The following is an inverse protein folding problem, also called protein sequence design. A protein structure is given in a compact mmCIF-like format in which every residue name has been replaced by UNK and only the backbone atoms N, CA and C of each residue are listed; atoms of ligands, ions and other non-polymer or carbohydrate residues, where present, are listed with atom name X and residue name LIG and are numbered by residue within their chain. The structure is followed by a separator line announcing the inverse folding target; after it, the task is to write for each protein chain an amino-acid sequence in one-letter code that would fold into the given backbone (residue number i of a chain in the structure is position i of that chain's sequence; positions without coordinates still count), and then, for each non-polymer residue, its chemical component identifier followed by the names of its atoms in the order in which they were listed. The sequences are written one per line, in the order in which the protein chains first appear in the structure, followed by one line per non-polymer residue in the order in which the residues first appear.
data_IF_640944697008
#
_entry.id   IF_640944697008
#
_cell.length_a   1.000
_cell.length_b   1.000
_cell.length_c   1.000
_cell.angle_alpha   90.00
_cell.angle_beta   90.00
_cell.angle_gamma   90.00
#
_symmetry.space_group_name_H-M   'P 1'
#
loop_
_entity.id
_entity.type
_entity.pdbx_description
1 polymer ?
#
# COMPACT_ATOMS: atom_id res chain seq x y z
N UNK A 1 -27.13 -4.14 -27.61
CA UNK A 1 -24.90 -4.97 -27.09
C UNK A 1 -25.56 -4.88 -25.71
N UNK A 2 -25.39 -5.69 -25.41
CA UNK A 2 -26.09 -5.92 -23.83
C UNK A 2 -25.88 -7.51 -23.22
N UNK A 3 -25.57 -8.31 -23.70
CA UNK A 3 -25.42 -9.95 -23.20
C UNK A 3 -24.19 -10.25 -22.50
N UNK A 4 -22.90 -9.27 -21.96
CA UNK A 4 -21.94 -10.06 -22.04
C UNK A 4 -21.56 -9.69 -20.10
N UNK A 5 -22.59 -8.54 -19.78
CA UNK A 5 -22.61 -8.80 -18.18
C UNK A 5 -23.06 -9.66 -17.18
N UNK A 6 -23.40 -10.68 -17.76
CA UNK A 6 -23.77 -12.33 -16.99
C UNK A 6 -22.74 -12.94 -17.16
N UNK A 7 -21.45 -13.38 -17.19
CA UNK A 7 -20.71 -14.08 -17.21
C UNK A 7 -19.49 -13.48 -16.46
N UNK A 8 -18.68 -14.43 -15.49
CA UNK A 8 -17.17 -13.86 -14.78
C UNK A 8 -16.23 -13.47 -16.37
N UNK A 9 -15.70 -13.02 -16.41
CA UNK A 9 -14.15 -12.85 -17.78
C UNK A 9 -13.09 -13.29 -17.62
N UNK A 10 -12.57 -14.08 -17.95
CA UNK A 10 -11.03 -15.05 -18.11
C UNK A 10 -10.51 -14.18 -16.87
N UNK A 11 -10.33 -13.17 -16.66
CA UNK A 11 -9.43 -12.37 -15.53
C UNK A 11 -10.28 -12.42 -14.16
N UNK A 12 -11.59 -12.35 -13.93
CA UNK A 12 -11.67 -12.48 -12.97
C UNK A 12 -12.42 -13.65 -12.34
N UNK A 13 -11.76 -14.86 -13.33
CA UNK A 13 -11.47 -15.81 -12.73
C UNK A 13 -10.65 -16.45 -12.56
N UNK A 14 -9.55 -16.05 -12.78
CA UNK A 14 -7.89 -15.79 -12.61
C UNK A 14 -7.34 -15.03 -11.66
N UNK A 15 -8.17 -13.83 -11.32
CA UNK A 15 -8.37 -13.43 -10.08
C UNK A 15 -9.09 -13.92 -8.86
N UNK A 16 -9.98 -14.47 -8.84
CA UNK A 16 -10.46 -15.35 -8.02
C UNK A 16 -10.04 -16.68 -7.35
N UNK A 17 -9.53 -17.40 -8.33
CA UNK A 17 -8.60 -18.16 -7.87
C UNK A 17 -7.44 -17.77 -7.41
N UNK A 18 -6.32 -17.21 -7.60
CA UNK A 18 -5.36 -16.53 -7.03
C UNK A 18 -5.97 -15.89 -5.73
N UNK A 19 -6.53 -15.19 -5.64
CA UNK A 19 -6.81 -14.88 -4.16
C UNK A 19 -7.54 -15.20 -3.13
N UNK A 20 -8.07 -16.40 -3.65
CA UNK A 20 -8.12 -17.47 -2.86
C UNK A 20 -7.21 -18.55 -2.18
N UNK A 21 -6.56 -18.77 -3.52
CA UNK A 21 -5.19 -19.50 -2.73
C UNK A 21 -4.03 -18.48 -1.73
N UNK A 22 -4.38 -17.09 -1.85
CA UNK A 22 -3.09 -16.51 -1.26
C UNK A 22 -3.58 -15.62 0.06
N UNK A 23 -4.93 -15.20 0.44
CA UNK A 23 -5.97 -14.96 0.86
C UNK A 23 -5.35 -15.19 2.12
N UNK A 24 -4.98 -15.86 2.67
CA UNK A 24 -4.29 -16.71 3.98
C UNK A 24 -3.06 -16.00 3.99
N UNK A 25 -2.29 -16.33 3.10
CA UNK A 25 -0.63 -15.75 3.45
C UNK A 25 -0.82 -14.44 3.20
N UNK A 26 -1.68 -13.67 2.41
CA UNK A 26 -1.38 -12.15 2.65
C UNK A 26 -2.18 -11.86 3.28
N UNK A 27 -2.49 -12.46 4.22
CA UNK A 27 -3.50 -12.15 5.82
C UNK A 27 -2.04 -11.88 7.47
N UNK A 28 -1.26 -13.10 6.84
CA UNK A 28 -0.34 -12.41 7.62
C UNK A 28 0.84 -11.98 6.74
N UNK A 29 1.32 -10.69 7.56
CA UNK A 29 1.22 -9.43 7.19
C UNK A 29 3.09 -9.52 7.39
N UNK A 30 3.70 -10.36 7.54
CA UNK A 30 5.21 -10.57 7.25
C UNK A 30 6.36 -10.57 6.55
N UNK A 31 5.43 -10.63 5.02
CA UNK A 31 6.59 -10.80 3.78
C UNK A 31 6.46 -9.76 3.44
N UNK A 32 6.50 -8.34 3.51
CA UNK A 32 6.01 -7.25 2.47
C UNK A 32 6.94 -5.85 3.36
N UNK A 33 8.07 -6.54 3.76
CA UNK A 33 8.77 -5.11 3.80
C UNK A 33 9.29 -4.24 3.02
N UNK A 34 9.44 -4.74 1.39
CA UNK A 34 9.79 -3.99 0.05
C UNK A 34 9.17 -2.97 -0.40
N UNK A 35 7.44 -3.32 0.11
CA UNK A 35 6.70 -2.42 -0.43
C UNK A 35 6.91 -0.61 0.47
N UNK A 36 6.96 -0.83 1.71
CA UNK A 36 7.30 0.21 2.30
C UNK A 36 8.04 0.70 2.37
N UNK A 37 9.37 0.31 1.75
CA UNK A 37 10.43 1.09 1.51
C UNK A 37 10.08 1.58 0.11
N UNK A 38 9.95 1.33 -0.42
CA UNK A 38 9.50 2.02 -1.43
C UNK A 38 8.87 3.47 -1.43
N UNK A 39 7.67 3.41 -1.02
CA UNK A 39 6.70 4.35 -0.43
C UNK A 39 7.54 5.43 0.76
N UNK A 40 8.32 4.58 1.54
CA UNK A 40 9.41 5.24 2.41
C UNK A 40 10.70 5.97 1.89
N UNK A 41 11.09 5.85 0.84
CA UNK A 41 12.30 6.39 -0.45
C UNK A 41 11.43 7.20 -0.84
N UNK A 42 10.09 7.55 -1.63
CA UNK A 42 9.51 8.87 -2.38
C UNK A 42 9.16 9.92 -1.28
N UNK A 43 8.98 8.99 -0.04
CA UNK A 43 8.90 10.67 1.43
C UNK A 43 10.10 10.57 1.57
N UNK A 44 11.11 10.33 1.69
CA UNK A 44 12.46 10.61 2.31
C UNK A 44 13.32 11.46 1.21
N UNK A 45 13.17 11.15 0.32
CA UNK A 45 14.19 11.60 -0.99
C UNK A 45 13.95 13.30 -1.33
N UNK A 46 12.80 13.70 -1.29
CA UNK A 46 12.45 15.36 -0.80
C UNK A 46 12.99 15.93 0.25
N UNK A 47 13.30 15.41 1.69
CA UNK A 47 13.82 15.83 2.63
C UNK A 47 15.56 15.80 2.55
N UNK A 48 15.77 14.44 2.39
CA UNK A 48 17.29 14.37 1.98
C UNK A 48 18.21 15.37 0.86
N UNK A 49 17.04 15.45 -0.10
CA UNK A 49 17.71 16.34 -1.28
C UNK A 49 17.50 17.66 -0.73
N UNK A 50 16.40 18.24 -0.27
CA UNK A 50 16.41 19.88 0.66
C UNK A 50 17.04 20.21 1.57
N UNK A 51 18.06 18.61 2.40
CA UNK A 51 19.30 18.80 3.52
C UNK A 51 19.95 19.07 2.70
N UNK A 52 20.38 18.46 1.35
CA UNK A 52 21.92 18.54 1.02
C UNK A 52 22.03 19.89 0.21
N UNK A 53 20.63 20.23 -0.19
CA UNK A 53 20.77 21.42 -1.09
C UNK A 53 21.38 22.98 -0.59
N UNK A 54 21.23 22.89 0.81
CA UNK A 54 21.74 23.88 1.96
C UNK A 54 20.94 24.67 1.87
N UNK A 55 19.50 25.23 1.28
CA UNK A 55 18.50 26.07 1.40
C UNK A 55 18.42 26.66 3.06
N UNK A 56 18.33 25.45 3.80
CA UNK A 56 17.97 25.59 5.19
C UNK A 56 19.65 26.23 6.17
N UNK A 57 20.36 27.14 5.32
CA UNK A 57 21.85 27.42 5.48
C UNK A 57 21.82 28.88 6.98
N UNK A 58 20.47 29.19 6.72
CA UNK A 58 20.08 30.40 7.73
C UNK A 58 19.30 29.87 9.01
N UNK A 59 19.01 28.55 8.98
CA UNK A 59 18.13 27.78 10.74
C UNK A 59 19.68 27.42 11.21
N UNK A 60 19.84 28.34 12.16
CA UNK A 60 20.72 28.30 13.40
C UNK A 60 19.62 27.70 14.53
N UNK A 61 19.74 26.23 14.05
CA UNK A 61 19.05 25.19 14.78
C UNK A 61 20.43 25.03 15.92
N UNK A 62 20.07 25.49 16.76
CA UNK A 62 21.28 25.33 18.11
C UNK A 62 20.43 24.71 19.42
N UNK A 63 19.65 23.07 18.58
CA UNK A 63 19.25 22.34 19.60
C UNK A 63 19.95 20.84 19.21
N UNK A 64 20.90 20.46 19.41
CA UNK A 64 21.38 19.15 19.55
C UNK A 64 20.09 18.12 19.84
N UNK A 65 20.02 16.98 18.28
CA UNK A 65 19.17 16.64 18.23
C UNK A 65 17.69 16.53 17.14
N UNK A 66 17.43 18.00 17.09
CA UNK A 66 16.35 18.79 16.05
C UNK A 66 16.70 17.52 14.45
N UNK A 67 17.60 17.34 13.40
CA UNK A 67 17.96 16.31 12.80
C UNK A 67 17.44 15.13 13.27
N UNK A 68 18.22 14.53 14.36
CA UNK A 68 17.34 12.99 14.57
C UNK A 68 15.95 12.79 14.94
N UNK A 69 15.43 13.99 15.38
CA UNK A 69 13.81 13.96 15.95
C UNK A 69 12.81 14.34 14.55
N UNK A 70 13.20 15.23 13.78
CA UNK A 70 12.77 15.34 12.53
C UNK A 70 13.10 13.45 11.52
N UNK A 71 14.05 13.03 11.63
CA UNK A 71 14.25 11.83 10.83
C UNK A 71 13.69 10.58 11.74
N UNK A 72 13.25 10.82 13.22
CA UNK A 72 12.18 9.92 13.74
C UNK A 72 11.10 9.90 12.99
N UNK A 73 10.57 11.10 13.21
CA UNK A 73 9.58 11.79 12.79
C UNK A 73 8.47 11.40 11.29
N UNK A 74 9.65 11.11 10.46
CA UNK A 74 9.54 11.07 9.07
C UNK A 74 9.45 9.47 9.01
N UNK A 75 10.27 8.70 9.40
CA UNK A 75 10.99 7.09 9.90
C UNK A 75 9.73 6.75 10.34
N UNK A 76 8.82 7.28 11.30
CA UNK A 76 7.13 6.82 11.96
C UNK A 76 6.61 6.97 10.83
N UNK A 77 6.10 8.43 10.25
CA UNK A 77 5.45 8.08 9.32
C UNK A 77 5.52 7.38 8.39
N UNK A 78 6.72 7.01 7.67
CA UNK A 78 6.91 6.02 6.34
C UNK A 78 6.07 4.92 6.92
N UNK A 79 6.50 4.37 8.02
CA UNK A 79 6.47 2.79 9.15
C UNK A 79 5.05 3.00 8.67
N UNK A 80 4.00 3.61 9.69
CA UNK A 80 2.86 4.01 9.68
C UNK A 80 2.40 3.72 8.10
N UNK A 81 2.73 4.51 7.45
CA UNK A 81 1.61 4.52 6.50
C UNK A 81 1.93 3.02 5.33
N UNK A 82 3.17 2.79 5.92
CA UNK A 82 3.24 1.28 4.89
C UNK A 82 2.40 -0.38 5.50
N UNK A 83 2.22 -0.26 6.29
CA UNK A 83 1.65 -0.33 7.22
C UNK A 83 -0.09 -0.29 7.08
N UNK A 84 -0.30 0.85 6.99
CA UNK A 84 -1.52 1.34 6.67
C UNK A 84 -2.42 0.81 4.80
N UNK A 85 -1.71 1.37 4.07
CA UNK A 85 -1.60 1.55 2.38
C UNK A 85 -1.62 -0.51 2.46
N UNK A 86 -0.74 -1.18 2.95
CA UNK A 86 -0.95 -2.82 2.68
C UNK A 86 -2.06 -3.51 3.41
N UNK A 87 -2.50 -2.81 4.73
CA UNK A 87 -3.89 -3.23 5.28
C UNK A 87 -5.21 -2.80 3.78
N UNK A 88 -4.83 -1.43 3.80
CA UNK A 88 -5.95 -1.13 2.63
C UNK A 88 -5.85 -2.23 1.41
N UNK A 89 -5.05 -2.20 0.86
CA UNK A 89 -5.05 -2.88 -0.51
C UNK A 89 -5.42 -4.77 0.09
N UNK A 90 -5.34 -5.13 1.20
CA UNK A 90 -6.20 -6.17 1.33
C UNK A 90 -7.32 -6.28 1.49
N UNK A 91 -8.16 -5.18 2.12
CA UNK A 91 -9.08 -5.05 2.02
C UNK A 91 -10.44 -4.80 0.96
N UNK A 92 -9.02 -3.45 -0.30
CA UNK A 92 -10.18 -3.62 -1.54
C UNK A 92 -9.95 -4.63 -2.08
N UNK A 93 -9.02 -5.79 -1.92
CA UNK A 93 -8.94 -7.29 -2.57
C UNK A 93 -10.09 -8.12 -2.60
N UNK A 94 -10.23 -8.03 -1.01
CA UNK A 94 -10.89 -9.27 -0.44
C UNK A 94 -12.53 -8.55 -0.68
N UNK A 95 -12.88 -6.90 -0.90
CA UNK A 95 -13.82 -6.40 -1.35
C UNK A 95 -14.27 -6.88 -3.09
N UNK A 96 -13.55 -6.64 -3.80
CA UNK A 96 -13.87 -7.04 -4.72
C UNK A 96 -13.82 -8.81 -4.94
N UNK A 97 -13.06 -9.69 -4.33
CA UNK A 97 -13.42 -10.90 -4.31
C UNK A 97 -14.60 -11.38 -3.48
N UNK A 98 -15.48 -10.82 -3.16
CA UNK A 98 -16.92 -10.72 -2.38
C UNK A 98 -18.09 -10.40 -3.36
N UNK A 99 -17.57 -9.25 -4.19
CA UNK A 99 -18.46 -8.73 -5.23
C UNK A 99 -18.06 -9.55 -6.65
N UNK A 100 -17.07 -10.56 -6.78
CA UNK A 100 -17.15 -11.20 -8.09
C UNK A 100 -18.22 -12.10 -7.63
N UNK A 101 -17.63 -13.16 -6.21
CA UNK A 101 -18.49 -13.95 -6.02
C UNK A 101 -20.00 -13.84 -5.92
N UNK A 102 -20.59 -12.59 -5.52
CA UNK A 102 -22.13 -12.49 -5.42
C UNK A 102 -22.35 -12.30 -6.92
N UNK A 103 -21.32 -11.61 -8.17
CA UNK A 103 -21.84 -11.80 -9.12
C UNK A 103 -21.86 -13.19 -10.03
N UNK A 104 -21.11 -13.84 -9.61
CA UNK A 104 -20.76 -15.19 -9.67
C UNK A 104 -22.36 -16.25 -9.68
N UNK A 105 -22.50 -15.62 -8.32
CA UNK A 105 -24.00 -16.54 -7.79
C UNK A 105 -25.23 -16.08 -8.66
N UNK A 106 -25.36 -14.96 -8.82
CA UNK A 106 -26.29 -14.51 -9.47
C UNK A 106 -26.56 -14.79 -10.80
N UNK A 107 -25.21 -15.21 -11.30
CA UNK A 107 -25.45 -15.39 -12.62
C UNK A 107 -25.89 -16.65 -13.01
N UNK A 108 -25.12 -17.70 -11.94
CA UNK A 108 -25.76 -19.22 -11.88
C UNK A 108 -27.34 -19.70 -11.42
N UNK A 109 -27.36 -18.39 -11.09
CA UNK A 109 -29.47 -18.36 -10.47
C UNK A 109 -30.19 -17.86 -11.66
#
# INVERSE_FOLDING_TARGET
MHEINKMLSAEEKDFLTYWEENRDKTKHWTSHLKTGFLYGLIFALPILINYLSGWFTNIRFYLPGTLLFISIAVAGVVFFFAIFYQRYRWERNEQLYEELRAKEKNSKS
#
